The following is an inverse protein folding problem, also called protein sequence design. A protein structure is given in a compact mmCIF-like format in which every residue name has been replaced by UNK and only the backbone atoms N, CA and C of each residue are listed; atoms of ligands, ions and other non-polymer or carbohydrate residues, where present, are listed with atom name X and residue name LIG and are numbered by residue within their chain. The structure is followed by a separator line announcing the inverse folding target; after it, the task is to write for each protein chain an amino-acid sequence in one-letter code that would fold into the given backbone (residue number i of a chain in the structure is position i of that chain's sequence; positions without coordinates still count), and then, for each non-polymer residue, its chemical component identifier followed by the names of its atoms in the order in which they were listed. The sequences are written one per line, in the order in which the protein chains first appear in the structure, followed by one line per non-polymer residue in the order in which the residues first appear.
data_IF_690041112217
#
_entry.id   IF_690041112217
#
_cell.length_a   1.000
_cell.length_b   1.000
_cell.length_c   1.000
_cell.angle_alpha   90.00
_cell.angle_beta   90.00
_cell.angle_gamma   90.00
#
_symmetry.space_group_name_H-M   'P 1'
#
loop_
_entity.id
_entity.type
_entity.pdbx_description
1 polymer ?
#
# COMPACT_ATOMS: atom_id res chain seq x y z
N UNK A 1 -1.63 18.30 -17.57
CA UNK A 1 -1.22 18.07 -15.93
C UNK A 1 -1.92 17.01 -14.97
N UNK A 2 -1.55 16.36 -14.62
CA UNK A 2 -2.71 15.33 -13.45
C UNK A 2 -2.77 15.77 -11.94
N UNK A 3 -3.85 16.00 -11.74
CA UNK A 3 -4.02 16.04 -10.45
C UNK A 3 -4.93 14.96 -9.83
N UNK A 4 -4.40 13.81 -10.35
CA UNK A 4 -5.13 12.44 -9.58
C UNK A 4 -4.85 11.97 -8.41
N UNK A 5 -4.67 12.55 -7.21
CA UNK A 5 -4.63 12.11 -6.16
C UNK A 5 -5.67 11.94 -5.32
N UNK A 6 -5.24 10.63 -4.63
CA UNK A 6 -5.89 10.02 -3.18
C UNK A 6 -5.39 10.03 -1.76
N UNK A 7 -6.25 10.72 -0.84
CA UNK A 7 -5.44 10.29 0.23
C UNK A 7 -6.59 10.36 1.58
N UNK A 8 -6.11 9.32 2.57
CA UNK A 8 -6.87 8.63 3.17
C UNK A 8 -6.22 8.79 4.72
N UNK A 9 -6.82 9.09 5.46
CA UNK A 9 -6.72 9.28 7.06
C UNK A 9 -7.16 7.82 8.13
N UNK A 10 -6.73 7.27 8.70
CA UNK A 10 -7.02 6.48 9.89
C UNK A 10 -6.08 6.30 11.11
N UNK A 11 -7.01 6.35 12.15
CA UNK A 11 -6.61 5.65 13.61
C UNK A 11 -6.22 4.26 13.77
N UNK A 12 -5.49 3.50 13.50
CA UNK A 12 -5.83 2.13 14.02
C UNK A 12 -4.98 1.69 15.57
N UNK A 13 -5.64 0.94 16.50
CA UNK A 13 -5.41 0.43 17.78
C UNK A 13 -3.84 -0.59 17.79
N UNK A 14 -2.73 0.05 17.28
CA UNK A 14 -1.46 -0.64 17.07
C UNK A 14 -0.55 0.28 16.93
N UNK A 15 0.61 -0.21 17.79
CA UNK A 15 2.08 0.76 17.37
C UNK A 15 2.83 1.22 15.88
N UNK A 16 3.08 2.03 15.82
CA UNK A 16 3.88 2.34 14.91
C UNK A 16 4.87 1.32 13.88
N UNK A 17 5.31 1.12 15.27
CA UNK A 17 6.31 -0.35 14.29
C UNK A 17 6.10 -1.40 14.03
N UNK A 18 4.71 -1.56 14.48
CA UNK A 18 4.22 -3.09 13.81
C UNK A 18 3.28 -2.68 12.81
N UNK A 19 2.65 -1.46 12.62
CA UNK A 19 2.15 -0.99 11.31
C UNK A 19 2.82 -0.58 10.04
N UNK A 20 4.40 -0.25 10.21
CA UNK A 20 5.43 0.11 9.75
C UNK A 20 5.94 -1.56 9.32
N UNK A 21 6.13 -2.54 9.82
CA UNK A 21 6.59 -3.65 9.60
C UNK A 21 5.68 -4.37 8.61
N UNK A 22 4.44 -3.88 8.49
CA UNK A 22 3.19 -4.69 7.87
C UNK A 22 3.22 -4.01 6.36
N UNK A 23 3.80 -2.79 5.88
CA UNK A 23 4.23 -2.07 5.33
C UNK A 23 5.17 -2.44 4.11
N UNK A 24 6.23 -3.17 5.08
CA UNK A 24 7.57 -3.53 4.51
C UNK A 24 8.05 -4.97 4.24
N UNK A 25 6.69 -5.78 5.02
CA UNK A 25 6.83 -7.60 4.78
C UNK A 25 6.50 -8.02 3.48
N UNK A 26 6.81 -8.41 3.27
CA UNK A 26 6.16 -10.09 1.78
C UNK A 26 4.42 -10.30 1.99
N UNK A 27 4.88 -11.21 3.19
CA UNK A 27 3.45 -11.74 3.45
C UNK A 27 2.50 -11.22 4.20
N UNK A 28 2.83 -10.07 4.51
CA UNK A 28 2.08 -9.32 5.11
C UNK A 28 1.18 -8.24 4.35
N UNK A 29 2.28 -7.88 3.44
CA UNK A 29 1.68 -7.23 1.76
C UNK A 29 0.71 -7.58 1.27
N UNK A 30 1.32 -9.65 0.70
CA UNK A 30 0.26 -10.18 0.06
C UNK A 30 -1.13 -10.36 0.76
N UNK A 31 -1.00 -10.28 2.12
CA UNK A 31 -2.50 -10.05 2.97
C UNK A 31 -3.47 -9.39 2.83
N UNK A 32 -2.45 -7.95 3.13
CA UNK A 32 -3.72 -6.67 3.07
C UNK A 32 -3.55 -6.05 1.98
N UNK A 33 -2.50 -5.83 1.08
CA UNK A 33 -2.67 -4.71 0.37
C UNK A 33 -3.64 -5.09 -0.77
N UNK A 34 -4.08 -6.59 -1.34
CA UNK A 34 -4.67 -6.44 -2.21
C UNK A 34 -6.47 -6.01 -1.37
N UNK A 35 -6.94 -5.40 -2.29
CA UNK A 35 -8.36 -4.93 -1.87
C UNK A 35 -9.31 -5.94 -2.23
N UNK A 36 -10.22 -6.13 -1.90
CA UNK A 36 -11.41 -7.23 -1.26
C UNK A 36 -11.86 -7.78 -3.31
N UNK A 37 -11.59 -9.15 -3.04
CA UNK A 37 -11.67 -10.11 -4.14
C UNK A 37 -10.51 -10.65 -5.18
N UNK A 38 -9.76 -9.55 -4.67
CA UNK A 38 -8.11 -9.84 -4.76
C UNK A 38 -6.93 -10.86 -4.19
N UNK A 39 -6.57 -11.68 -4.73
CA UNK A 39 -5.56 -12.09 -4.09
C UNK A 39 -4.10 -11.26 -4.57
N UNK A 40 -3.19 -11.54 -3.45
CA UNK A 40 -1.80 -10.57 -4.10
C UNK A 40 -0.42 -11.72 -3.87
N UNK A 41 0.41 -11.39 -4.63
CA UNK A 41 1.74 -12.57 -4.01
C UNK A 41 2.78 -10.92 -4.49
N UNK A 42 3.43 -11.36 -3.86
CA UNK A 42 5.07 -10.39 -3.94
C UNK A 42 6.29 -11.23 -4.55
N UNK A 43 6.66 -10.74 -5.71
CA UNK A 43 7.35 -11.30 -6.57
C UNK A 43 8.93 -11.25 -5.79
N UNK A 44 9.02 -9.92 -5.31
CA UNK A 44 10.45 -9.06 -4.84
C UNK A 44 10.14 -8.15 -4.33
N UNK A 45 11.15 -8.36 -2.92
CA UNK A 45 11.57 -6.90 -2.72
C UNK A 45 12.69 -7.18 -1.63
N UNK A 46 13.04 -5.48 -1.86
CA UNK A 46 14.21 -4.98 -1.47
C UNK A 46 13.88 -3.98 -0.31
N UNK A 47 13.49 -3.83 1.04
CA UNK A 47 12.70 -3.29 1.79
C UNK A 47 14.13 -1.89 2.43
N UNK A 48 14.79 -0.95 1.72
CA UNK A 48 15.71 -0.32 1.73
C UNK A 48 15.56 0.68 0.78
N UNK A 49 15.86 2.08 0.96
CA UNK A 49 15.98 3.37 -0.05
C UNK A 49 17.23 2.62 -1.06
N UNK A 50 16.12 2.73 -1.89
CA UNK A 50 16.81 2.67 -3.28
C UNK A 50 16.65 1.11 -3.61
N UNK A 51 16.32 -0.01 -3.08
CA UNK A 51 15.35 -0.78 -3.35
C UNK A 51 14.40 -0.78 -3.84
N UNK A 52 14.16 -2.23 -4.54
CA UNK A 52 12.48 -2.09 -5.26
C UNK A 52 11.76 -3.07 -4.60
N UNK A 53 10.66 -3.20 -5.41
CA UNK A 53 9.56 -3.98 -5.30
C UNK A 53 8.99 -4.29 -6.58
N UNK A 54 8.07 -5.39 -6.34
CA UNK A 54 7.64 -6.30 -7.39
C UNK A 54 6.27 -6.62 -6.90
N UNK A 55 5.22 -6.93 -7.46
CA UNK A 55 4.26 -7.46 -6.85
C UNK A 55 2.50 -7.74 -7.67
N UNK A 56 1.94 -8.85 -7.42
CA UNK A 56 0.93 -8.59 -8.63
C UNK A 56 -0.57 -8.78 -7.63
N UNK A 57 -1.46 -8.38 -8.26
CA UNK A 57 -3.46 -8.65 -7.30
C UNK A 57 -3.79 -9.55 -8.93
N UNK A 58 -4.03 -10.28 -8.31
CA UNK A 58 -5.21 -11.74 -9.24
C UNK A 58 -6.62 -11.03 -9.04
N UNK A 59 -7.61 -10.68 -9.86
CA UNK A 59 -9.22 -10.67 -9.72
C UNK A 59 -9.37 -12.03 -9.55
N UNK A 60 -10.04 -12.43 -8.16
CA UNK A 60 -10.32 -14.03 -8.24
C UNK A 60 -11.49 -14.33 -9.06
N UNK A 61 -12.54 -13.72 -9.11
CA UNK A 61 -13.78 -14.26 -10.20
C UNK A 61 -13.20 -14.15 -12.00
N UNK A 62 -12.44 -13.24 -12.10
CA UNK A 62 -11.77 -13.97 -13.59
C UNK A 62 -10.58 -14.92 -13.86
N UNK A 63 -9.71 -14.96 -12.64
CA UNK A 63 -8.16 -14.87 -12.86
C UNK A 63 -7.30 -14.06 -13.30
N UNK A 64 -7.87 -13.30 -14.04
CA UNK A 64 -7.08 -11.70 -14.80
C UNK A 64 -6.19 -11.37 -13.21
N UNK A 65 -4.67 -11.28 -13.75
CA UNK A 65 -3.58 -10.75 -13.03
C UNK A 65 -2.79 -9.53 -13.69
N UNK A 66 -2.36 -8.19 -13.00
CA UNK A 66 -1.99 -7.37 -13.05
C UNK A 66 -0.59 -6.91 -12.08
N UNK A 67 0.20 -7.13 -13.10
CA UNK A 67 1.52 -6.49 -11.82
C UNK A 67 1.94 -4.86 -11.83
N UNK A 68 2.57 -4.69 -10.30
CA UNK A 68 3.57 -3.62 -11.04
C UNK A 68 4.21 -3.47 -9.79
N UNK A 69 5.23 -2.23 -9.68
CA UNK A 69 6.33 -2.48 -8.98
C UNK A 69 6.72 -1.26 -8.66
N UNK A 70 7.67 -0.74 -8.21
CA UNK A 70 8.53 0.52 -7.63
C UNK A 70 9.79 0.69 -6.96
N UNK A 71 9.92 1.59 -6.52
CA UNK A 71 11.16 2.30 -5.79
C UNK A 71 11.09 2.65 -4.54
N UNK A 72 11.47 2.03 -3.54
CA UNK A 72 11.59 3.14 -2.21
C UNK A 72 12.32 3.83 -2.30
N UNK A 73 11.91 5.03 -2.15
CA UNK A 73 12.26 6.71 -2.12
C UNK A 73 13.11 7.03 -0.89
N UNK A 74 12.39 6.94 0.36
CA UNK A 74 12.19 7.22 1.78
C UNK A 74 12.10 6.39 3.03
N UNK A 75 12.86 5.96 3.82
CA UNK A 75 12.51 4.83 5.02
C UNK A 75 12.77 5.66 6.11
N UNK A 76 11.86 5.97 7.07
CA UNK A 76 12.09 6.73 7.95
C UNK A 76 11.02 6.03 8.94
N UNK A 77 12.30 4.87 10.15
CA UNK A 77 11.54 4.18 10.87
C UNK A 77 10.38 4.55 11.22
N UNK A 78 8.93 3.65 11.50
CA UNK A 78 8.13 4.42 12.39
C UNK A 78 7.43 5.67 11.98
N UNK A 79 8.13 6.08 11.19
CA UNK A 79 7.19 7.29 10.49
C UNK A 79 7.13 7.51 9.40
N UNK A 80 7.60 7.30 9.00
CA UNK A 80 7.17 7.67 6.99
C UNK A 80 8.22 6.55 5.83
N UNK A 81 7.29 5.96 5.10
CA UNK A 81 7.34 5.78 3.88
C UNK A 81 7.17 6.21 2.78
N UNK A 82 8.01 6.47 1.61
CA UNK A 82 7.33 6.93 0.28
C UNK A 82 8.82 6.07 -0.78
N UNK A 83 7.19 5.36 -1.61
CA UNK A 83 7.69 4.65 -3.04
C UNK A 83 7.25 5.25 -4.06
N UNK A 84 7.76 4.92 -5.17
CA UNK A 84 6.88 5.00 -6.51
C UNK A 84 6.69 3.67 -6.96
N UNK A 85 5.46 3.67 -7.73
CA UNK A 85 4.42 2.93 -8.42
C UNK A 85 3.98 2.64 -9.75
N UNK A 86 4.37 1.95 -10.26
CA UNK A 86 4.18 1.76 -11.71
C UNK A 86 3.55 0.68 -12.08
N UNK A 87 2.75 0.55 -13.02
CA UNK A 87 2.17 -0.58 -13.60
C UNK A 87 2.85 -0.99 -14.56
N UNK A 88 2.90 -2.71 -14.42
CA UNK A 88 3.38 -3.04 -15.89
C UNK A 88 2.91 -3.06 -17.26
N UNK A 89 1.22 -2.63 -16.83
CA UNK A 89 0.18 -2.48 -18.20
C UNK A 89 0.50 -0.96 -18.92
N UNK A 90 1.28 -1.22 -20.47
CA UNK A 90 1.57 0.17 -20.74
C UNK A 90 0.08 1.00 -21.21
N UNK A 91 -0.97 -0.03 -21.12
CA UNK A 91 -1.85 1.29 -21.21
C UNK A 91 -2.29 2.24 -20.06
N UNK A 92 -1.52 1.97 -18.72
CA UNK A 92 -1.19 2.50 -17.58
C UNK A 92 -0.42 3.13 -17.48
N UNK A 93 0.30 4.29 -18.34
CA UNK A 93 1.97 4.90 -18.17
C UNK A 93 2.07 5.52 -17.25
N UNK A 94 2.83 6.02 -16.86
CA UNK A 94 3.49 7.27 -15.90
C UNK A 94 3.63 6.46 -14.61
N UNK A 95 4.28 7.22 -13.95
CA UNK A 95 4.65 6.62 -11.81
C UNK A 95 3.82 7.19 -11.42
N UNK A 96 3.49 6.46 -10.24
CA UNK A 96 2.92 7.12 -9.21
C UNK A 96 3.72 7.23 -7.92
N UNK A 97 3.31 8.43 -7.21
CA UNK A 97 4.14 8.04 -6.17
C UNK A 97 2.79 7.87 -4.55
N UNK A 98 3.70 6.81 -3.75
CA UNK A 98 3.21 6.79 -2.38
C UNK A 98 3.94 7.23 -1.21
N UNK A 99 2.96 7.99 -0.95
CA UNK A 99 3.29 8.78 1.02
C UNK A 99 3.11 7.90 2.07
N UNK A 100 2.89 7.02 3.00
CA UNK A 100 2.78 7.02 4.51
C UNK A 100 3.39 7.49 5.23
N UNK A 101 2.44 8.03 6.10
CA UNK A 101 3.19 8.68 7.17
C UNK A 101 2.53 8.36 8.35
N UNK A 102 3.04 7.91 9.82
CA UNK A 102 2.56 7.21 11.11
C UNK A 102 2.66 8.36 12.07
N UNK A 103 2.17 8.64 13.11
CA UNK A 103 2.33 9.32 13.96
C UNK A 103 1.56 8.47 15.43
N UNK A 104 2.53 8.25 16.63
CA UNK A 104 1.80 7.96 17.60
C UNK A 104 0.74 8.90 17.65
N UNK A 105 -0.14 8.07 18.33
CA UNK A 105 -1.17 8.75 19.44
C UNK A 105 -2.27 8.48 20.33
N UNK A 106 -2.72 8.61 21.14
CA UNK A 106 -3.26 8.37 22.61
C UNK A 106 -3.52 6.36 22.88
N UNK A 107 -4.42 6.13 21.45
CA UNK A 107 -4.66 5.18 21.17
C UNK A 107 -3.96 3.95 20.01
N UNK A 108 -2.93 4.23 19.53
CA UNK A 108 -2.21 3.99 18.51
C UNK A 108 -1.69 4.45 17.69
N UNK A 109 -1.62 4.30 16.26
CA UNK A 109 -1.08 5.00 15.18
C UNK A 109 -2.14 6.40 14.62
N UNK A 110 -1.76 6.75 13.73
CA UNK A 110 -2.50 7.77 13.11
C UNK A 110 -1.97 7.35 11.98
N UNK A 111 -2.83 6.94 11.01
CA UNK A 111 -1.65 6.52 9.39
C UNK A 111 -2.52 7.54 8.44
N UNK A 112 -1.66 8.37 7.25
CA UNK A 112 -2.03 8.98 5.86
C UNK A 112 -0.87 8.29 5.43
N UNK A 113 -2.06 8.39 4.29
CA UNK A 113 -1.44 8.03 2.38
C UNK A 113 -1.87 8.68 1.40
N UNK A 114 -0.77 8.97 0.87
CA UNK A 114 -1.51 9.93 -0.08
C UNK A 114 -0.63 9.18 -1.19
N UNK A 115 -1.31 8.80 -1.70
CA UNK A 115 -0.88 8.22 -3.46
C UNK A 115 -1.54 9.52 -4.76
N UNK A 116 -0.18 9.65 -5.39
CA UNK A 116 -0.51 10.80 -6.67
C UNK A 116 -0.04 10.25 -8.02
N UNK A 117 -0.30 10.86 -9.23
CA UNK A 117 0.38 10.67 -10.50
C UNK A 117 -0.92 9.15 -10.93
N UNK A 118 -1.96 9.04 -10.52
CA UNK A 118 -2.56 7.95 -10.84
C UNK A 118 -2.90 8.17 -12.40
N UNK A 119 -2.39 7.38 -13.17
CA UNK A 119 -2.94 7.18 -14.61
C UNK A 119 -5.27 7.75 -14.53
N UNK A 120 -4.49 8.86 -15.80
CA UNK A 120 -6.14 9.09 -16.05
C UNK A 120 -7.22 8.05 -16.37
N UNK A 121 -6.74 7.04 -17.18
CA UNK A 121 -7.72 5.96 -16.76
C UNK A 121 -8.19 4.96 -15.49
N UNK A 122 -7.61 5.61 -14.81
CA UNK A 122 -8.32 4.98 -13.56
C UNK A 122 -8.50 6.21 -13.16
N UNK A 123 -10.42 5.75 -12.48
CA UNK A 123 -11.09 6.44 -11.67
C UNK A 123 -10.32 6.90 -10.20
N UNK A 124 -9.88 8.59 -10.00
CA UNK A 124 -9.60 8.85 -8.81
C UNK A 124 -10.36 7.54 -7.63
N UNK A 125 -11.33 7.95 -7.49
CA UNK A 125 -12.90 7.50 -6.81
C UNK A 125 -12.26 5.48 -6.58
N UNK A 126 -12.42 5.05 -7.77
CA UNK A 126 -11.79 3.77 -7.93
C UNK A 126 -10.44 3.46 -7.04
N UNK A 127 -9.51 3.84 -6.95
CA UNK A 127 -8.38 4.01 -6.57
C UNK A 127 -8.74 4.39 -5.10
N UNK A 128 -9.46 4.95 -4.72
CA UNK A 128 -9.87 5.34 -3.40
C UNK A 128 -10.51 4.55 -2.47
N UNK A 129 -11.74 3.84 -3.43
CA UNK A 129 -12.12 2.49 -2.31
C UNK A 129 -11.24 1.50 -2.54
N UNK A 130 -10.29 1.12 -3.08
CA UNK A 130 -9.52 0.23 -3.47
C UNK A 130 -8.62 0.35 -2.13
N UNK A 131 -7.78 1.46 -1.63
CA UNK A 131 -7.11 1.76 -0.49
C UNK A 131 -8.09 1.49 0.79
N UNK A 132 -9.64 1.95 0.71
CA UNK A 132 -9.90 1.87 1.90
C UNK A 132 -10.11 0.75 2.40
N UNK A 133 -10.46 -0.06 0.99
CA UNK A 133 -10.91 -1.92 1.83
C UNK A 133 -9.62 -2.09 2.24
N UNK A 134 -8.25 -1.92 1.49
CA UNK A 134 -6.83 -2.40 1.91
C UNK A 134 -6.67 -1.93 3.53
N UNK A 135 -6.75 -0.60 3.82
CA UNK A 135 -6.79 -0.38 4.98
C UNK A 135 -7.54 -0.71 6.11
N UNK A 136 -8.70 -1.43 5.91
CA UNK A 136 -9.64 -2.12 6.62
C UNK A 136 -8.58 -4.02 6.82
N UNK A 137 -8.23 -3.82 5.77
CA UNK A 137 -7.89 -5.39 6.14
C UNK A 137 -5.84 -5.20 6.66
N UNK A 138 -5.67 -4.36 6.66
CA UNK A 138 -4.52 -4.13 7.26
C UNK A 138 -4.81 -3.89 9.06
N UNK A 139 -5.83 -3.05 9.37
CA UNK A 139 -6.55 -2.75 10.33
C UNK A 139 -6.26 -4.22 10.89
N UNK A 140 -7.14 -5.05 10.57
CA UNK A 140 -7.33 -6.60 10.79
C UNK A 140 -5.96 -7.25 11.42
N UNK A 141 -5.41 -7.00 10.45
CA UNK A 141 -4.13 -7.84 10.41
C UNK A 141 -3.19 -6.77 11.78
N UNK A 142 -2.89 -5.95 11.93
CA UNK A 142 -1.98 -5.41 12.83
C UNK A 142 -2.25 -4.94 14.15
N UNK A 143 -4.19 -4.69 14.59
CA UNK A 143 -4.88 -4.83 15.78
C UNK A 143 -5.12 -6.00 16.14
N UNK A 144 -4.81 -7.28 15.37
CA UNK A 144 -4.86 -8.42 16.18
C UNK A 144 -3.40 -9.01 16.86
N UNK A 145 -4.03 -9.32 18.63
CA UNK A 145 -2.71 -9.31 18.95
C UNK A 145 -2.96 -11.11 19.66
N UNK A 146 -2.00 -12.13 18.69
CA UNK A 146 -2.02 -13.28 19.09
C UNK A 146 -1.30 -13.92 19.90
N UNK A 147 -1.12 -14.60 21.21
CA UNK A 147 -0.34 -15.20 22.00
C UNK A 147 0.02 -16.53 21.66
N UNK A 148 1.23 -16.64 21.59
CA UNK A 148 1.71 -17.96 20.77
C UNK A 148 3.33 -17.93 20.67
#
# INVERSE_FOLDING_TARGET
MSTNIVRLHRVLRAAPERIYRAFLDADAMAKWLPPNGFTGRVHHLDAKVGGTYKMSFTNFTTGHSHSFGGKYLELVPYERIRHSDKFDDPNLPGEMQTTVSLKKVSCGTEVNVVQEGIPDAIPTEACYLGWQESLVLLAQLVEAEIPG
#
